data_IF_661014649470
#
_entry.id   IF_661014649470
#
_cell.length_a   1.000
_cell.length_b   1.000
_cell.length_c   1.000
_cell.angle_alpha   90.00
_cell.angle_beta   90.00
_cell.angle_gamma   90.00
#
_symmetry.space_group_name_H-M   'P 1'
#
loop_
_entity.id
_entity.type
_entity.pdbx_description
1 polymer ?
#
# COMPACT_ATOMS: atom_id res chain seq x y z
N UNK A 1 5.14 -6.30 -0.66
CA UNK A 1 6.19 -6.28 -0.74
C UNK A 1 6.78 -4.49 -0.62
N UNK A 2 7.65 -4.42 0.07
CA UNK A 2 7.97 -2.57 0.03
C UNK A 2 6.87 -1.54 0.90
N UNK A 3 5.91 -2.44 1.20
CA UNK A 3 4.54 -1.40 1.58
C UNK A 3 4.36 -1.29 3.19
N UNK A 4 4.20 0.08 3.34
CA UNK A 4 3.56 0.33 4.85
C UNK A 4 1.63 -0.10 4.72
N UNK A 5 1.21 -0.73 5.87
CA UNK A 5 -0.19 -0.87 6.26
C UNK A 5 -0.39 -0.05 7.09
N UNK A 6 -1.74 0.45 7.80
CA UNK A 6 -1.71 0.95 8.89
C UNK A 6 -3.51 1.02 9.00
N UNK A 7 -3.56 0.29 9.87
CA UNK A 7 -5.42 0.35 10.18
C UNK A 7 -5.78 0.77 11.86
N UNK A 8 -7.02 1.97 11.43
CA UNK A 8 -7.17 2.20 12.83
C UNK A 8 -6.40 3.26 13.44
N UNK A 9 -5.24 3.92 12.53
CA UNK A 9 -4.29 4.65 13.11
C UNK A 9 -4.65 5.73 12.76
N UNK A 10 -3.80 7.07 13.67
CA UNK A 10 -3.91 8.53 13.74
C UNK A 10 -2.54 8.60 13.04
N UNK A 11 -2.17 9.63 12.07
CA UNK A 11 -1.25 10.16 11.88
C UNK A 11 -1.38 11.39 12.23
N UNK A 12 -0.65 11.89 12.88
CA UNK A 12 -0.38 13.49 13.52
C UNK A 12 1.39 13.57 12.81
N UNK A 13 2.12 12.37 12.56
CA UNK A 13 3.55 12.89 12.49
C UNK A 13 3.66 12.83 10.76
N UNK A 14 4.97 11.69 10.58
CA UNK A 14 5.05 11.74 9.21
C UNK A 14 5.37 10.04 9.07
N UNK A 15 4.68 9.58 7.53
CA UNK A 15 4.66 8.44 7.51
C UNK A 15 5.48 8.25 5.93
N UNK A 16 6.77 7.43 5.59
CA UNK A 16 7.33 7.62 4.21
C UNK A 16 7.52 6.20 4.01
N UNK A 17 7.30 5.97 2.84
CA UNK A 17 7.53 4.29 2.13
C UNK A 17 8.80 4.75 1.11
N UNK A 18 9.80 4.25 1.01
CA UNK A 18 10.37 4.61 0.20
C UNK A 18 11.01 3.34 -0.26
N UNK A 19 10.78 2.82 -1.61
CA UNK A 19 10.87 1.16 -1.72
C UNK A 19 10.75 1.62 -3.39
N UNK A 20 11.96 0.22 -3.98
CA UNK A 20 12.10 -0.05 -5.03
C UNK A 20 11.90 -1.65 -5.37
N UNK A 21 10.97 -1.71 -6.46
CA UNK A 21 10.64 -3.19 -6.78
C UNK A 21 10.56 -3.36 -8.29
N UNK A 22 11.73 -4.17 -8.62
CA UNK A 22 11.63 -4.67 -9.93
C UNK A 22 11.38 -6.08 -10.33
N UNK A 23 11.20 -6.36 -11.52
CA UNK A 23 10.80 -7.70 -11.81
C UNK A 23 10.13 -8.64 -10.99
N UNK A 24 9.27 -8.45 -10.46
CA UNK A 24 8.43 -8.96 -8.85
C UNK A 24 6.75 -9.35 -9.27
N UNK A 25 6.59 -10.71 -8.42
CA UNK A 25 5.13 -10.48 -8.84
C UNK A 25 4.95 -10.93 -7.35
N UNK A 26 3.38 -9.89 -6.60
CA UNK A 26 2.95 -10.10 -5.87
C UNK A 26 1.51 -10.57 -5.99
N UNK A 27 1.07 -11.83 -6.17
CA UNK A 27 -0.52 -12.54 -6.41
C UNK A 27 -1.13 -13.18 -5.57
N UNK A 28 -2.05 -12.42 -5.02
CA UNK A 28 -2.84 -12.84 -3.78
C UNK A 28 -4.16 -14.04 -4.33
N UNK A 29 -4.74 -14.87 -4.26
CA UNK A 29 -6.00 -15.39 -4.74
C UNK A 29 -6.79 -15.71 -3.27
N UNK A 30 -8.13 -16.01 -3.92
CA UNK A 30 -8.99 -16.13 -2.70
C UNK A 30 -10.02 -14.79 -2.42
N UNK A 31 -10.85 -14.83 -1.18
CA UNK A 31 -11.76 -13.84 -1.16
C UNK A 31 -11.06 -13.06 0.06
N UNK A 32 -11.39 -11.77 0.29
CA UNK A 32 -11.05 -10.81 0.98
C UNK A 32 -9.70 -10.68 1.15
N UNK A 33 -8.43 -10.88 0.16
CA UNK A 33 -7.09 -10.67 0.30
C UNK A 33 -6.92 -9.41 -0.28
N UNK A 34 -5.42 -8.83 0.46
CA UNK A 34 -4.83 -7.63 0.33
C UNK A 34 -3.27 -7.89 -0.09
N UNK A 35 -3.48 -7.15 -1.69
CA UNK A 35 -1.92 -7.77 -2.45
C UNK A 35 -1.16 -6.03 -2.53
N UNK A 36 -0.45 -5.80 -1.73
CA UNK A 36 0.51 -4.93 -1.91
C UNK A 36 1.64 -4.34 -1.96
N UNK A 37 2.10 -3.62 -2.59
CA UNK A 37 3.49 -3.39 -3.86
C UNK A 37 3.79 -2.31 -3.83
N UNK A 38 4.91 -1.50 -2.88
CA UNK A 38 5.51 -0.24 -2.71
C UNK A 38 4.56 0.66 -2.58
N UNK A 39 3.42 0.59 -1.54
CA UNK A 39 2.50 1.21 -1.57
C UNK A 39 2.28 1.73 0.27
N UNK A 40 1.86 2.53 0.31
CA UNK A 40 0.81 2.91 1.78
C UNK A 40 -0.66 3.01 1.60
N UNK A 41 -0.71 2.16 2.59
CA UNK A 41 -2.09 1.80 2.86
C UNK A 41 -2.89 2.27 4.09
N UNK A 42 -3.83 2.90 3.94
CA UNK A 42 -4.08 3.25 5.98
C UNK A 42 -5.67 3.19 5.32
N UNK A 43 -6.58 2.24 6.55
CA UNK A 43 -7.44 1.58 6.73
C UNK A 43 -8.68 2.27 7.90
N UNK A 44 -9.27 3.02 8.13
CA UNK A 44 -10.07 3.37 9.35
C UNK A 44 -9.17 4.23 9.35
N UNK A 45 -7.98 4.73 9.33
CA UNK A 45 -7.71 5.64 9.97
C UNK A 45 -7.58 7.22 9.55
N UNK A 46 -7.21 8.02 10.22
CA UNK A 46 -7.01 9.55 10.27
C UNK A 46 -5.41 10.12 9.88
N UNK A 47 -5.58 11.15 8.90
CA UNK A 47 -4.20 11.71 8.92
C UNK A 47 -4.37 13.12 9.20
N UNK A 48 -3.80 13.87 10.48
CA UNK A 48 -4.34 14.78 11.40
C UNK A 48 -3.44 15.99 10.34
N UNK A 49 -4.21 16.46 11.11
CA UNK A 49 -3.40 18.10 9.86
C UNK A 49 -2.14 19.15 10.05
N UNK A 50 -1.17 18.04 10.97
CA UNK A 50 -0.35 17.95 10.95
C UNK A 50 0.81 16.47 10.40
N UNK A 51 -0.01 15.71 9.77
CA UNK A 51 0.24 14.65 9.37
C UNK A 51 0.78 14.69 7.64
N UNK A 52 1.58 13.93 7.08
CA UNK A 52 2.39 14.20 5.92
C UNK A 52 2.61 12.78 5.73
N UNK A 53 2.14 11.87 4.55
CA UNK A 53 2.32 10.92 4.04
C UNK A 53 2.75 10.95 2.75
N UNK A 54 4.31 10.34 2.30
CA UNK A 54 5.15 10.23 1.30
C UNK A 54 5.41 9.00 0.68
N UNK A 55 5.12 8.81 -0.26
CA UNK A 55 5.45 7.45 -0.73
C UNK A 55 5.60 7.44 -1.97
N UNK A 56 7.40 6.73 -2.29
CA UNK A 56 8.77 7.34 -3.69
C UNK A 56 8.90 5.66 -3.70
N UNK A 57 8.47 5.60 -4.70
CA UNK A 57 8.36 4.02 -4.98
C UNK A 57 8.80 3.56 -6.48
N UNK A 58 9.69 3.10 -6.89
CA UNK A 58 10.32 2.99 -8.01
C UNK A 58 9.83 1.40 -8.40
N UNK A 59 9.04 1.39 -8.83
CA UNK A 59 8.24 -0.29 -9.87
C UNK A 59 8.19 0.13 -10.82
N UNK A 60 9.40 -1.09 -11.57
CA UNK A 60 9.34 -1.34 -13.02
C UNK A 60 9.71 -3.25 -13.25
N UNK A 61 9.03 -3.16 -14.03
CA UNK A 61 8.60 -4.47 -14.65
C UNK A 61 7.76 -5.53 -13.90
N UNK A 62 6.53 -4.82 -12.91
CA UNK A 62 6.48 -5.95 -11.63
C UNK A 62 4.83 -5.56 -12.03
N UNK A 63 3.98 -6.88 -11.44
CA UNK A 63 2.84 -7.27 -11.46
C UNK A 63 2.41 -7.20 -9.92
N UNK A 64 1.36 -6.58 -9.88
CA UNK A 64 0.66 -6.68 -8.16
C UNK A 64 -1.12 -7.14 -8.39
N UNK A 65 -0.78 -8.31 -8.19
CA UNK A 65 -2.29 -9.17 -8.65
C UNK A 65 -3.23 -9.71 -7.72
N UNK A 66 -4.51 -9.35 -7.68
CA UNK A 66 -5.79 -9.98 -6.33
C UNK A 66 -6.68 -10.25 -6.93
N UNK A 67 -6.91 -11.68 -7.39
CA UNK A 67 -7.70 -12.37 -7.88
C UNK A 67 -8.71 -12.91 -6.88
N UNK A 68 -9.87 -12.76 -6.95
CA UNK A 68 -11.15 -13.23 -6.44
C UNK A 68 -12.41 -12.26 -5.99
N UNK A 69 -12.89 -12.66 -4.97
CA UNK A 69 -14.17 -11.68 -4.11
C UNK A 69 -13.92 -11.21 -3.37
N UNK A 70 -13.53 -9.71 -3.33
CA UNK A 70 -13.57 -8.37 -2.17
C UNK A 70 -12.40 -8.23 -2.01
N UNK A 71 -11.22 -8.44 -2.83
CA UNK A 71 -9.89 -7.95 -2.82
C UNK A 71 -9.51 -6.91 -2.94
N UNK A 72 -8.28 -6.43 -2.55
CA UNK A 72 -7.93 -5.08 -2.45
C UNK A 72 -6.06 -5.57 -3.36
N UNK A 73 -6.08 -4.56 -4.15
CA UNK A 73 -4.77 -4.13 -4.69
C UNK A 73 -3.63 -3.00 -4.59
N UNK A 74 -2.55 -2.55 -3.79
CA UNK A 74 -2.10 -1.20 -4.00
C UNK A 74 -0.61 -1.52 -4.58
N UNK A 75 -0.82 -0.71 -5.66
CA UNK A 75 0.99 -0.65 -6.27
C UNK A 75 1.41 0.78 -6.72
N UNK A 76 2.43 0.70 -6.05
CA UNK A 76 3.24 2.19 -6.08
C UNK A 76 2.02 3.21 -5.76
N UNK A 77 0.94 3.55 -4.74
CA UNK A 77 0.30 3.71 -4.27
C UNK A 77 0.33 4.45 -2.83
N UNK A 78 -0.76 6.05 -2.56
CA UNK A 78 -0.93 5.89 -1.27
C UNK A 78 -2.57 5.72 -1.20
N UNK A 79 -2.99 4.60 -0.37
CA UNK A 79 -4.42 4.71 -0.29
C UNK A 79 -4.57 5.08 1.15
N UNK A 80 -5.69 5.82 1.44
CA UNK A 80 -6.17 6.29 2.18
C UNK A 80 -7.86 5.61 1.94
N UNK A 81 -8.38 5.10 3.37
CA UNK A 81 -9.98 4.61 3.33
C UNK A 81 -10.50 4.69 3.98
#
# INVERSE_FOLDING_TARGET
MGSVNLTNAKIDGKVSNKSTVKQAANIAIGENNTANMGSVNIKGGVVGKTGVITNTSDVKQAANIAIGKGNEASMGSVQVQ
#
